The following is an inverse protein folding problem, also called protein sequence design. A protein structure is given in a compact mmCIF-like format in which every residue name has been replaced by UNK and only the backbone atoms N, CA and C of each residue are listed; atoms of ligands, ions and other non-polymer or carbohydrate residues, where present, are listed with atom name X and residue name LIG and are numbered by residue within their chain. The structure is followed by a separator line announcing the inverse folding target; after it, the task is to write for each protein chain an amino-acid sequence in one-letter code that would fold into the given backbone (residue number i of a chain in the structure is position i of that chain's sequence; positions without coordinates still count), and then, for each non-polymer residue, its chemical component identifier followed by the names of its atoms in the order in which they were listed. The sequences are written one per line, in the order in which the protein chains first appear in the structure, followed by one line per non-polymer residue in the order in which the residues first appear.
data_IF_998168119367
#
_entry.id   IF_998168119367
#
_cell.length_a   1.000
_cell.length_b   1.000
_cell.length_c   1.000
_cell.angle_alpha   90.00
_cell.angle_beta   90.00
_cell.angle_gamma   90.00
#
_symmetry.space_group_name_H-M   'P 1'
#
loop_
_entity.id
_entity.type
_entity.pdbx_description
1 polymer ?
#
# COMPACT_ATOMS: atom_id res chain seq x y z
N UNK A 1 25.03 -13.96 -3.12
CA UNK A 1 23.75 -13.68 -3.71
C UNK A 1 22.51 -13.28 -2.93
N UNK A 2 22.36 -12.05 -2.67
CA UNK A 2 21.01 -11.80 -2.11
C UNK A 2 19.67 -12.71 -1.92
N UNK A 3 19.57 -12.96 -3.22
CA UNK A 3 18.01 -14.13 -3.24
C UNK A 3 18.29 -15.10 -1.93
N UNK A 4 19.61 -15.72 -2.65
CA UNK A 4 19.66 -17.26 -1.95
C UNK A 4 19.85 -16.72 -0.12
N UNK A 5 20.16 -15.33 0.16
CA UNK A 5 20.26 -15.34 1.31
C UNK A 5 18.57 -15.27 2.06
N UNK A 6 17.40 -14.50 1.33
CA UNK A 6 16.51 -14.20 2.18
C UNK A 6 15.28 -15.61 1.77
N UNK A 7 16.40 -16.74 0.70
CA UNK A 7 15.13 -17.80 0.73
C UNK A 7 16.16 -18.48 2.46
N UNK A 8 17.13 -18.30 2.53
CA UNK A 8 17.81 -19.30 3.84
C UNK A 8 16.71 -18.72 4.82
N UNK A 9 16.56 -17.31 4.79
CA UNK A 9 15.65 -17.05 6.21
C UNK A 9 14.26 -17.22 6.40
N UNK A 10 13.89 -17.33 4.83
CA UNK A 10 12.18 -18.07 5.10
C UNK A 10 12.28 -19.46 5.87
N UNK A 11 13.15 -20.18 4.95
CA UNK A 11 13.16 -21.47 6.09
C UNK A 11 13.34 -21.29 7.13
N UNK A 12 13.58 -20.49 7.84
CA UNK A 12 13.31 -20.26 9.54
C UNK A 12 12.03 -19.57 9.48
N UNK A 13 10.78 -19.56 8.81
CA UNK A 13 9.50 -19.38 9.02
C UNK A 13 9.87 -17.46 9.56
N UNK A 14 10.97 -16.63 9.07
CA UNK A 14 10.35 -15.28 8.75
C UNK A 14 9.78 -14.88 7.97
N UNK A 15 8.91 -13.52 9.02
CA UNK A 15 8.47 -12.54 7.24
C UNK A 15 9.67 -11.65 6.46
N UNK A 16 9.90 -11.84 5.55
CA UNK A 16 10.84 -10.87 4.51
C UNK A 16 10.07 -9.56 4.12
N UNK A 17 10.48 -8.38 4.13
CA UNK A 17 10.26 -7.43 3.56
C UNK A 17 11.22 -6.05 2.60
N UNK A 18 10.80 -5.84 1.82
CA UNK A 18 11.66 -4.38 1.47
C UNK A 18 11.08 -3.41 0.93
N UNK A 19 11.47 -2.03 0.91
CA UNK A 19 11.16 -1.00 0.55
C UNK A 19 12.03 -0.60 -0.20
N UNK A 20 11.03 0.16 -1.97
CA UNK A 20 11.42 0.35 -2.67
C UNK A 20 10.48 1.74 -3.29
N UNK A 21 11.38 2.88 -3.91
CA UNK A 21 10.99 3.90 -4.08
C UNK A 21 10.68 4.01 -5.78
N UNK A 22 10.66 3.49 -6.42
CA UNK A 22 10.80 2.83 -7.70
C UNK A 22 9.71 1.94 -8.11
N UNK A 23 8.66 1.96 -8.47
CA UNK A 23 7.82 0.52 -9.01
C UNK A 23 8.24 -0.28 -9.94
N UNK A 24 9.06 0.36 -10.94
CA UNK A 24 10.21 -0.19 -12.18
C UNK A 24 11.35 -1.44 -11.31
N UNK A 25 11.76 -0.95 -10.54
CA UNK A 25 12.52 -1.82 -9.62
C UNK A 25 11.83 -2.54 -9.13
N UNK A 26 11.16 -2.31 -8.26
CA UNK A 26 10.18 -3.40 -7.31
C UNK A 26 9.38 -4.93 -8.31
N UNK A 27 8.67 -4.11 -9.50
CA UNK A 27 8.32 -5.06 -10.59
C UNK A 27 9.71 -5.93 -10.84
N UNK A 28 10.89 -5.03 -11.42
CA UNK A 28 12.39 -6.26 -11.79
C UNK A 28 12.89 -6.99 -10.87
N UNK A 29 12.32 -6.74 -9.48
CA UNK A 29 13.00 -7.57 -8.70
C UNK A 29 12.92 -9.03 -8.57
N UNK A 30 13.56 -10.10 -8.61
CA UNK A 30 13.51 -11.37 -8.75
C UNK A 30 13.00 -12.40 -7.51
N UNK A 31 13.51 -11.46 -6.12
CA UNK A 31 13.69 -12.12 -4.91
C UNK A 31 12.01 -11.28 -4.64
N UNK A 32 10.90 -12.31 -4.65
CA UNK A 32 9.34 -12.00 -3.62
C UNK A 32 9.53 -12.00 -2.78
N UNK A 33 9.48 -10.82 -2.04
CA UNK A 33 9.49 -10.70 -0.83
C UNK A 33 7.69 -11.10 0.14
N UNK A 34 7.42 -11.17 0.69
CA UNK A 34 6.31 -11.75 2.02
C UNK A 34 5.56 -10.03 1.50
N UNK A 35 5.78 -8.98 1.54
CA UNK A 35 5.31 -7.81 1.05
C UNK A 35 6.37 -6.88 0.46
N UNK A 36 6.04 -5.85 -0.35
CA UNK A 36 7.00 -4.99 -0.51
C UNK A 36 6.14 -3.72 -0.38
N UNK A 37 7.03 -2.58 0.18
CA UNK A 37 6.85 -1.61 0.29
C UNK A 37 7.34 -0.36 -0.64
N UNK A 38 6.21 0.60 -1.06
CA UNK A 38 6.64 1.59 -2.18
C UNK A 38 5.87 2.95 -1.48
N UNK A 39 6.91 3.53 -2.02
CA UNK A 39 6.80 5.19 -1.31
C UNK A 39 7.33 6.18 -2.00
N UNK A 40 6.83 7.65 -1.96
CA UNK A 40 6.32 7.98 -1.76
C UNK A 40 4.24 7.64 -2.59
N UNK A 41 3.07 7.39 -2.25
CA UNK A 41 2.49 7.56 -2.73
C UNK A 41 2.08 8.49 -3.48
N UNK A 42 1.88 9.61 -2.20
CA UNK A 42 1.35 10.84 -2.46
C UNK A 42 2.80 11.51 -1.81
N UNK A 43 2.39 13.21 -2.64
CA UNK A 43 3.62 13.86 -2.24
C UNK A 43 3.15 14.77 -0.75
N UNK A 44 4.21 15.42 -0.27
CA UNK A 44 4.19 15.87 1.18
C UNK A 44 2.69 16.19 1.67
N UNK A 45 2.04 16.35 2.95
CA UNK A 45 0.86 16.80 3.37
C UNK A 45 1.15 18.24 3.37
N UNK A 46 1.98 18.71 3.82
CA UNK A 46 2.54 19.98 4.10
C UNK A 46 2.62 20.75 2.73
N UNK A 47 2.45 20.43 0.96
CA UNK A 47 2.06 20.92 0.07
C UNK A 47 0.65 21.12 -0.30
N UNK A 48 0.49 22.17 -0.85
CA UNK A 48 -1.34 22.43 -1.11
C UNK A 48 -1.03 21.22 -2.89
N UNK A 49 -2.15 20.68 -2.40
CA UNK A 49 -2.77 20.04 -3.29
C UNK A 49 -1.90 18.18 -3.29
N UNK A 50 -2.32 16.85 -3.22
CA UNK A 50 -1.73 15.67 -2.95
C UNK A 50 -1.96 15.45 -4.85
N UNK A 51 -0.10 15.81 -5.23
CA UNK A 51 -0.34 14.89 -6.05
C UNK A 51 0.37 13.60 -6.30
N UNK A 52 -0.47 12.48 -6.95
CA UNK A 52 0.03 11.05 -6.56
C UNK A 52 1.30 11.00 -7.59
N UNK A 53 2.11 9.90 -6.46
CA UNK A 53 3.99 9.79 -7.76
C UNK A 53 3.54 9.09 -9.07
N UNK A 54 1.50 8.69 -9.50
CA UNK A 54 1.89 8.37 -10.67
C UNK A 54 1.71 6.74 -10.00
N UNK A 55 2.15 6.14 -9.04
CA UNK A 55 1.96 4.80 -9.03
C UNK A 55 0.89 3.68 -8.89
N UNK A 56 0.78 3.50 -10.08
CA UNK A 56 0.05 2.22 -10.05
C UNK A 56 0.02 0.90 -10.40
N UNK A 57 -0.30 0.36 -9.29
CA UNK A 57 0.48 -0.99 -9.31
C UNK A 57 -0.95 -2.29 -9.59
N UNK A 58 -2.02 -2.00 -10.47
CA UNK A 58 -2.87 -2.94 -10.19
C UNK A 58 -2.18 -3.96 -11.58
N UNK A 59 -1.39 -3.95 -12.33
CA UNK A 59 -0.86 -4.93 -13.14
C UNK A 59 0.05 -5.93 -12.49
N UNK A 60 0.78 -5.58 -11.53
CA UNK A 60 1.44 -6.09 -10.60
C UNK A 60 0.88 -7.53 -9.60
N UNK A 61 1.27 -8.65 -9.86
CA UNK A 61 1.20 -9.61 -8.52
C UNK A 61 1.34 -9.97 -7.09
N UNK A 62 2.23 -8.70 -7.28
CA UNK A 62 3.19 -8.72 -5.78
C UNK A 62 2.41 -7.71 -4.63
N UNK A 63 1.95 -8.08 -3.69
CA UNK A 63 1.78 -7.66 -2.57
C UNK A 63 2.26 -6.65 -2.13
N UNK A 64 1.73 -5.13 -2.22
CA UNK A 64 2.02 -3.98 -2.66
C UNK A 64 1.69 -3.14 -1.12
N UNK A 65 2.27 -2.92 -0.34
CA UNK A 65 1.67 -1.84 0.46
C UNK A 65 2.25 -0.16 0.37
N UNK A 66 1.40 0.33 0.46
CA UNK A 66 1.51 1.90 -0.43
C UNK A 66 1.80 2.77 1.67
N UNK A 67 2.77 3.26 1.09
CA UNK A 67 3.20 4.56 2.11
C UNK A 67 4.08 5.95 1.73
N UNK A 68 3.33 7.03 2.41
CA UNK A 68 3.60 8.22 2.34
C UNK A 68 2.75 9.20 1.72
N UNK A 69 2.53 10.13 2.29
CA UNK A 69 1.39 11.18 1.81
C UNK A 69 -0.18 10.59 1.95
N UNK A 70 -0.29 9.19 3.31
CA UNK A 70 -1.84 8.88 3.38
C UNK A 70 -2.58 9.26 4.61
N UNK A 71 -3.78 9.67 3.90
CA UNK A 71 -4.66 10.14 4.80
C UNK A 71 -5.94 9.41 4.81
N UNK A 72 -6.77 9.99 6.13
CA UNK A 72 -8.41 9.21 5.76
C UNK A 72 -8.96 9.59 4.29
N UNK A 73 -8.48 11.51 3.83
CA UNK A 73 -8.98 11.64 2.51
C UNK A 73 -8.79 10.99 1.25
N UNK A 74 -7.66 10.04 1.27
CA UNK A 74 -7.32 9.28 0.08
C UNK A 74 -6.32 7.59 0.20
N UNK A 75 -7.45 7.14 1.09
CA UNK A 75 -7.20 5.70 1.20
C UNK A 75 -8.09 5.08 0.05
N UNK A 76 -9.18 5.96 -0.09
CA UNK A 76 -9.51 4.67 -1.29
C UNK A 76 -9.49 4.81 -2.55
N UNK A 77 -8.61 6.42 -3.23
CA UNK A 77 -7.55 6.03 -3.86
C UNK A 77 -6.63 5.63 -3.92
N UNK A 78 -5.65 4.96 -2.58
CA UNK A 78 -4.73 4.41 -2.38
C UNK A 78 -5.05 3.22 -3.07
N UNK A 79 -6.20 2.35 -2.79
CA UNK A 79 -6.59 1.23 -2.87
C UNK A 79 -7.11 1.09 -4.13
N UNK A 80 -7.33 2.17 -4.86
CA UNK A 80 -8.28 1.75 -6.27
C UNK A 80 -6.66 1.53 -7.23
N UNK A 81 -5.31 2.14 -6.91
CA UNK A 81 -4.03 2.46 -7.29
C UNK A 81 -3.59 0.49 -7.31
N UNK A 82 -4.10 0.02 -6.59
CA UNK A 82 -3.45 -1.52 -6.79
C UNK A 82 -2.87 -1.95 -5.19
N UNK A 83 -2.90 -0.94 -4.12
CA UNK A 83 -1.92 -1.26 -3.22
C UNK A 83 -2.95 -2.04 -2.35
N UNK A 84 -2.80 -2.73 -1.19
CA UNK A 84 -3.47 -3.60 -0.99
C UNK A 84 -3.23 -3.84 0.69
N UNK A 85 -2.30 -2.68 0.99
CA UNK A 85 -2.29 -2.13 2.60
C UNK A 85 -1.69 -0.88 2.21
N UNK A 86 -1.78 -0.36 3.59
CA UNK A 86 -1.37 1.41 3.46
C UNK A 86 -0.14 1.23 4.95
N UNK A 87 0.77 1.96 5.31
CA UNK A 87 2.10 2.51 6.13
C UNK A 87 1.68 3.81 6.27
N UNK A 88 1.17 3.96 7.60
CA UNK A 88 1.17 5.58 8.00
C UNK A 88 1.85 5.92 8.95
N UNK A 89 2.81 7.38 9.08
CA UNK A 89 3.52 7.80 9.95
C UNK A 89 2.72 8.65 10.19
N UNK A 90 3.14 10.11 9.50
CA UNK A 90 2.97 11.48 10.17
C UNK A 90 1.35 11.32 10.66
N UNK A 91 0.41 10.86 9.49
CA UNK A 91 -1.03 10.85 9.15
C UNK A 91 -1.52 10.30 10.50
N UNK A 92 -0.53 9.62 11.43
CA UNK A 92 -1.24 9.41 12.91
C UNK A 92 -0.27 9.96 13.91
N UNK A 93 0.96 9.86 13.85
CA UNK A 93 1.38 10.67 14.80
C UNK A 93 1.88 12.42 15.09
N UNK A 94 1.63 13.12 14.10
CA UNK A 94 1.84 14.29 13.81
C UNK A 94 0.55 15.02 14.10
N UNK A 95 -0.98 14.21 14.91
CA UNK A 95 -1.75 14.71 14.53
C UNK A 95 -1.91 14.60 16.07
N UNK A 96 -3.34 16.10 16.27
CA UNK A 96 -3.23 16.10 17.74
C UNK A 96 -3.70 15.60 18.75
N UNK A 97 -4.65 14.11 18.06
CA UNK A 97 -4.92 13.06 18.87
C UNK A 97 -4.71 11.74 17.89
N UNK A 98 -3.35 11.02 18.20
CA UNK A 98 -3.18 9.91 17.46
C UNK A 98 -4.08 8.82 17.69
N UNK A 99 -4.19 8.57 18.58
CA UNK A 99 -5.31 7.42 18.69
C UNK A 99 -6.57 7.81 17.78
N UNK A 100 -7.18 8.86 17.98
CA UNK A 100 -8.40 9.00 17.23
C UNK A 100 -8.09 8.71 15.99
N UNK A 101 -6.66 9.64 15.02
CA UNK A 101 -6.35 9.52 13.75
C UNK A 101 -5.89 7.68 13.44
N UNK A 102 -5.62 7.11 14.17
CA UNK A 102 -5.68 5.36 14.03
C UNK A 102 -7.14 5.14 13.67
N UNK A 103 -7.88 5.45 14.68
CA UNK A 103 -9.60 5.10 14.19
C UNK A 103 -10.09 5.43 13.27
N UNK A 104 -9.73 6.64 12.71
CA UNK A 104 -10.86 7.30 11.79
C UNK A 104 -9.40 6.45 10.46
N UNK A 105 -8.40 6.35 10.70
CA UNK A 105 -8.06 5.81 9.16
C UNK A 105 -8.17 4.39 9.22
N UNK A 106 -8.09 3.72 9.88
CA UNK A 106 -8.37 2.53 10.14
C UNK A 106 -10.38 1.92 9.48
N UNK A 107 -11.15 2.62 10.04
CA UNK A 107 -12.19 2.99 9.79
C UNK A 107 -12.19 3.26 8.13
N UNK A 108 -12.06 4.49 7.58
CA UNK A 108 -11.89 4.77 6.35
C UNK A 108 -11.31 3.65 5.49
N UNK A 109 -10.10 2.89 6.06
CA UNK A 109 -9.86 1.56 4.94
C UNK A 109 -10.51 0.59 4.89
N UNK A 110 -10.96 -0.01 6.08
CA UNK A 110 -12.22 -1.17 6.01
C UNK A 110 -13.24 -0.40 5.26
N UNK A 111 -13.81 0.34 5.00
CA UNK A 111 -14.92 1.01 4.34
C UNK A 111 -14.70 1.41 2.85
N UNK A 112 -13.32 2.03 2.45
CA UNK A 112 -12.60 1.72 0.89
C UNK A 112 -12.53 0.02 0.80
N UNK A 113 -12.26 -0.55 1.52
CA UNK A 113 -11.54 -2.31 1.08
C UNK A 113 -12.72 -2.76 0.43
N UNK A 114 -13.94 -2.73 1.10
CA UNK A 114 -15.31 -3.33 1.45
C UNK A 114 -16.42 -2.44 0.24
N UNK A 115 -15.70 -1.37 -0.45
CA UNK A 115 -16.56 -0.98 -1.54
C UNK A 115 -15.91 -1.05 -2.60
N UNK A 116 -14.88 -1.50 -2.69
CA UNK A 116 -13.68 -2.27 -3.49
C UNK A 116 -14.08 -3.44 -3.91
N UNK A 117 -14.25 -4.28 -2.88
CA UNK A 117 -14.99 -5.77 -3.10
C UNK A 117 -16.13 -6.17 -3.65
N UNK A 118 -17.26 -4.98 -2.54
CA UNK A 118 -18.38 -4.91 -3.60
C UNK A 118 -18.72 -4.53 -4.98
N UNK A 119 -17.33 -3.73 -5.50
CA UNK A 119 -17.11 -3.72 -6.93
C UNK A 119 -16.58 -4.81 -7.81
N UNK A 120 -16.08 -5.44 -7.11
CA UNK A 120 -15.41 -6.23 -7.93
C UNK A 120 -16.42 -7.38 -8.27
N UNK A 121 -17.02 -7.79 -7.39
CA UNK A 121 -18.40 -8.87 -7.15
C UNK A 121 -19.49 -8.32 -8.32
N UNK A 122 -19.28 -7.22 -8.06
CA UNK A 122 -20.81 -6.78 -9.32
C UNK A 122 -20.09 -6.95 -10.68
N UNK A 123 -18.70 -6.71 -10.98
CA UNK A 123 -18.23 -6.74 -12.06
C UNK A 123 -18.46 -8.01 -12.73
N UNK A 124 -18.06 -9.10 -11.55
CA UNK A 124 -17.76 -10.27 -12.05
C UNK A 124 -19.03 -10.84 -12.48
N UNK A 125 -19.97 -10.53 -11.70
CA UNK A 125 -21.43 -11.18 -12.10
C UNK A 125 -22.36 -10.82 -13.40
N UNK A 126 -21.43 -9.15 -13.96
CA UNK A 126 -22.03 -8.87 -15.26
C UNK A 126 -21.17 -9.26 -16.30
N UNK A 127 -19.84 -10.30 -15.95
CA UNK A 127 -19.17 -10.53 -16.88
C UNK A 127 -19.81 -12.31 -17.75
N UNK A 128 -20.44 -12.29 -16.99
CA UNK A 128 -21.14 -13.75 -17.19
C UNK A 128 -22.31 -13.53 -17.70
#
# INVERSE_FOLDING_TARGET
NPGQYFKKLNMYGKTISSSFHDPQVLEDCEFEFDYHLLSPVFTSISKKGYEGKGFNVNHSTKLIIGMGGITNTNIAETLSLGFRGIGVLGGVWNMDNPIQSFINLKTAYEQAWMKKRKAQLKNNTKGN
#
